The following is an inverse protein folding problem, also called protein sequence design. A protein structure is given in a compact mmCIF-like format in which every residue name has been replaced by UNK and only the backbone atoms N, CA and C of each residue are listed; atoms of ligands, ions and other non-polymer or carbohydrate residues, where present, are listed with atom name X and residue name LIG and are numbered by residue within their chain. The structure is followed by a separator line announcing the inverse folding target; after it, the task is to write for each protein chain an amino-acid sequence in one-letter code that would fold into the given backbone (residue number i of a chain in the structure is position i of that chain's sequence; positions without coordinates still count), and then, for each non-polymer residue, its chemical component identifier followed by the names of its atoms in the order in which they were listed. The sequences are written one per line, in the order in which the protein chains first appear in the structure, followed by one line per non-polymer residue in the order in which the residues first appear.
data_IF_528763252738
#
_entry.id   IF_528763252738
#
_cell.length_a   1.000
_cell.length_b   1.000
_cell.length_c   1.000
_cell.angle_alpha   90.00
_cell.angle_beta   90.00
_cell.angle_gamma   90.00
#
_symmetry.space_group_name_H-M   'P 1'
#
loop_
_entity.id
_entity.type
_entity.pdbx_description
1 polymer ?
#
# COMPACT_ATOMS: atom_id res chain seq x y z
N UNK A 1 1.90 9.11 -2.25
CA UNK A 1 1.54 7.96 -1.54
C UNK A 1 0.09 7.85 -0.40
N UNK A 2 -0.23 6.65 -0.77
CA UNK A 2 -0.98 6.21 0.13
C UNK A 2 -0.95 6.05 1.52
N UNK A 3 -2.08 6.74 3.03
CA UNK A 3 -1.23 6.94 4.27
C UNK A 3 -1.21 5.25 4.52
N UNK A 4 -2.55 4.08 3.84
CA UNK A 4 -2.12 3.04 4.84
C UNK A 4 -1.14 2.61 3.86
N UNK A 5 -0.20 2.78 2.90
CA UNK A 5 1.47 2.58 2.87
C UNK A 5 1.83 3.15 4.38
N UNK A 6 1.79 4.40 4.22
CA UNK A 6 2.50 4.53 5.26
C UNK A 6 2.88 3.99 6.82
N UNK A 7 1.14 3.97 6.89
CA UNK A 7 0.87 3.17 8.13
C UNK A 7 1.68 2.01 8.46
N UNK A 8 1.52 0.98 7.45
CA UNK A 8 2.06 -0.34 6.84
C UNK A 8 3.48 -0.51 7.28
N UNK A 9 4.45 0.70 6.92
CA UNK A 9 5.72 1.10 6.78
C UNK A 9 6.21 1.62 8.34
N UNK A 10 5.19 2.05 9.02
CA UNK A 10 5.76 2.83 10.20
C UNK A 10 5.53 1.23 11.12
N UNK A 11 5.00 0.37 11.19
CA UNK A 11 5.07 -0.92 11.86
C UNK A 11 6.19 -1.44 11.95
N UNK A 12 7.07 -1.19 11.45
CA UNK A 12 8.95 -1.65 11.28
C UNK A 12 9.53 -0.64 12.09
N UNK A 13 8.75 0.87 12.41
CA UNK A 13 9.77 2.17 13.01
C UNK A 13 9.93 2.24 14.15
N UNK A 14 10.33 2.10 15.30
CA UNK A 14 10.29 2.51 16.67
C UNK A 14 9.40 3.45 16.97
N UNK A 15 8.34 3.30 17.66
CA UNK A 15 7.60 4.70 18.12
C UNK A 15 8.37 6.33 18.40
N UNK A 16 9.41 6.04 18.99
CA UNK A 16 9.87 7.37 19.25
C UNK A 16 10.82 7.81 17.90
N UNK A 17 10.75 7.26 16.80
CA UNK A 17 11.51 7.91 16.01
C UNK A 17 9.99 8.34 14.69
N UNK A 18 8.85 7.55 14.90
CA UNK A 18 7.82 7.72 13.72
C UNK A 18 7.76 9.24 13.44
N UNK A 19 7.53 10.29 14.33
CA UNK A 19 7.12 11.51 14.11
C UNK A 19 8.43 11.98 13.19
N UNK A 20 9.77 11.58 13.11
CA UNK A 20 10.79 11.95 12.13
C UNK A 20 10.35 11.26 10.65
N UNK A 21 9.94 10.21 10.62
CA UNK A 21 9.73 9.56 9.65
C UNK A 21 8.46 9.99 8.98
N UNK A 22 7.69 9.64 9.50
CA UNK A 22 6.07 10.83 8.85
C UNK A 22 7.11 12.06 8.18
N UNK A 23 7.88 13.11 9.38
CA UNK A 23 8.43 14.36 8.85
C UNK A 23 8.97 14.37 7.40
N UNK A 24 9.97 13.41 7.83
CA UNK A 24 10.86 13.36 6.21
C UNK A 24 10.15 12.50 4.66
N UNK A 25 9.14 11.77 5.38
CA UNK A 25 7.97 11.43 4.10
C UNK A 25 7.29 12.31 3.66
N UNK A 26 6.63 12.92 4.60
CA UNK A 26 5.81 14.06 4.07
C UNK A 26 6.64 15.15 3.31
N UNK A 27 7.47 15.58 3.48
CA UNK A 27 8.20 16.41 2.68
C UNK A 27 8.76 16.07 1.18
N UNK A 28 8.28 15.07 1.10
CA UNK A 28 9.10 14.13 -0.11
C UNK A 28 7.69 13.68 -0.80
N UNK A 29 6.52 13.33 -0.32
CA UNK A 29 5.69 12.82 -1.11
C UNK A 29 4.24 13.53 -0.51
N UNK A 30 3.00 13.65 -1.51
CA UNK A 30 1.98 13.83 -0.94
C UNK A 30 1.29 12.50 -0.23
N UNK A 31 0.66 12.61 0.81
CA UNK A 31 0.38 12.12 1.68
C UNK A 31 -1.21 11.31 1.65
N UNK A 32 -1.92 11.10 0.66
CA UNK A 32 -3.36 10.84 0.16
C UNK A 32 -4.37 10.26 1.79
N UNK A 33 -4.81 10.76 2.27
CA UNK A 33 -5.98 10.04 3.50
C UNK A 33 -6.54 8.60 2.90
N UNK A 34 -6.83 7.34 3.19
CA UNK A 34 -8.28 6.77 2.92
C UNK A 34 -9.57 7.31 3.58
N UNK A 35 -10.26 8.23 2.55
CA UNK A 35 -11.71 8.66 2.66
C UNK A 35 -12.68 7.96 2.14
N UNK A 36 -13.99 8.88 2.59
CA UNK A 36 -14.89 7.54 2.49
C UNK A 36 -14.98 7.36 0.70
N UNK A 37 -14.69 8.04 -0.51
CA UNK A 37 -14.63 7.49 -1.51
C UNK A 37 -13.79 6.73 -1.83
N UNK A 38 -12.78 6.31 -1.35
CA UNK A 38 -11.66 5.31 -1.35
C UNK A 38 -12.57 3.63 -0.43
N UNK A 39 -13.55 4.19 0.61
CA UNK A 39 -14.51 3.01 1.29
C UNK A 39 -14.76 2.18 -0.05
N UNK A 40 -15.86 3.15 -0.73
CA UNK A 40 -17.01 2.70 -1.68
C UNK A 40 -15.89 1.85 -2.70
N UNK A 41 -15.10 2.42 -3.43
CA UNK A 41 -14.02 1.96 -4.60
C UNK A 41 -13.02 0.64 -3.92
N UNK A 42 -12.60 0.27 -2.24
CA UNK A 42 -12.30 -0.58 -2.21
C UNK A 42 -13.37 -1.50 -1.94
N UNK A 43 -14.10 -1.18 -1.50
CA UNK A 43 -15.37 -2.26 -1.42
C UNK A 43 -15.28 -3.27 -2.48
N UNK A 44 -15.82 -2.35 -3.93
CA UNK A 44 -15.79 -2.96 -4.86
C UNK A 44 -14.62 -4.11 -5.77
N UNK A 45 -14.07 -3.45 -5.45
CA UNK A 45 -12.39 -3.80 -5.88
C UNK A 45 -12.09 -5.49 -4.93
N UNK A 46 -12.47 -5.06 -4.01
CA UNK A 46 -12.17 -6.56 -3.11
C UNK A 46 -13.60 -7.73 -3.39
N UNK A 47 -14.12 -7.07 -3.76
CA UNK A 47 -15.49 -8.33 -4.53
C UNK A 47 -15.11 -8.70 -5.36
N UNK A 48 -14.63 -7.74 -6.34
CA UNK A 48 -13.84 -8.77 -8.10
C UNK A 48 -12.97 -9.30 -7.66
N UNK A 49 -11.45 -8.98 -6.88
CA UNK A 49 -10.87 -9.87 -6.52
C UNK A 49 -10.82 -11.01 -5.61
N UNK A 50 -12.04 -11.55 -5.26
CA UNK A 50 -12.69 -12.69 -4.67
C UNK A 50 -13.22 -13.55 -5.66
N UNK A 51 -12.62 -14.58 -6.04
CA UNK A 51 -14.01 -15.63 -6.24
C UNK A 51 -14.86 -15.90 -5.37
N UNK A 52 -16.02 -15.20 -6.10
CA UNK A 52 -17.12 -15.63 -4.97
C UNK A 52 -17.59 -16.92 -4.06
N UNK A 53 -17.14 -17.00 -2.93
CA UNK A 53 -18.36 -17.86 -1.96
C UNK A 53 -16.75 -18.72 -1.74
N UNK A 54 -16.63 -17.95 -0.39
CA UNK A 54 -16.16 -18.96 0.88
C UNK A 54 -17.95 -19.33 1.34
N UNK A 55 -18.92 -20.44 1.64
CA UNK A 55 -19.48 -20.21 2.60
C UNK A 55 -19.48 -20.98 3.66
N UNK A 56 -19.21 -19.80 4.48
CA UNK A 56 -18.38 -20.18 5.69
C UNK A 56 -18.88 -18.96 6.81
N UNK A 57 -19.84 -19.03 7.55
CA UNK A 57 -19.89 -18.86 9.08
C UNK A 57 -20.35 -17.38 8.75
N UNK A 58 -21.95 -17.30 9.04
CA UNK A 58 -22.97 -16.13 9.29
C UNK A 58 -22.10 -15.20 10.63
N UNK A 59 -21.65 -14.39 10.58
CA UNK A 59 -21.13 -13.11 11.91
C UNK A 59 -19.53 -12.97 11.59
N UNK A 60 -18.67 -14.05 10.97
CA UNK A 60 -17.27 -13.59 10.69
C UNK A 60 -17.43 -11.87 9.94
N UNK A 61 -16.24 -11.25 10.63
CA UNK A 61 -16.15 -10.06 9.87
C UNK A 61 -15.19 -10.24 8.64
N UNK A 62 -16.00 -9.80 7.50
CA UNK A 62 -14.77 -9.56 6.29
C UNK A 62 -13.82 -8.64 6.36
N UNK A 63 -12.66 -8.99 6.85
CA UNK A 63 -11.38 -8.23 6.35
C UNK A 63 -10.82 -7.74 5.65
N UNK A 64 -11.21 -6.47 5.17
CA UNK A 64 -10.41 -5.70 4.03
C UNK A 64 -8.71 -5.80 4.07
N UNK A 65 -8.23 -6.14 3.22
CA UNK A 65 -6.21 -5.98 3.54
C UNK A 65 -5.62 -4.79 2.85
N UNK A 66 -4.82 -4.01 3.60
CA UNK A 66 -3.82 -3.15 3.48
C UNK A 66 -3.67 -3.07 1.99
N UNK A 67 -3.40 -3.67 1.00
CA UNK A 67 -3.07 -3.98 -0.44
C UNK A 67 -4.21 -3.17 -1.19
N UNK A 68 -5.78 -3.99 -0.70
CA UNK A 68 -7.03 -3.09 -1.46
C UNK A 68 -7.50 -2.14 -1.13
N UNK A 69 -7.01 -1.41 -0.22
CA UNK A 69 -7.33 0.20 0.50
C UNK A 69 -6.03 1.10 0.02
N UNK A 70 -4.51 0.24 -0.63
CA UNK A 70 -3.90 1.23 -1.27
C UNK A 70 -4.01 1.60 -2.46
N UNK A 71 -4.43 0.49 -3.31
CA UNK A 71 -4.81 0.10 -4.42
C UNK A 71 -6.22 1.40 -4.94
N UNK A 72 -7.14 1.35 -4.15
CA UNK A 72 -8.09 2.11 -3.80
C UNK A 72 -7.92 3.38 -3.56
N UNK A 73 -6.89 3.62 -2.75
CA UNK A 73 -6.60 5.37 -2.47
C UNK A 73 -5.96 5.68 -3.94
N UNK A 74 -5.04 5.18 -4.17
CA UNK A 74 -4.27 5.40 -6.19
C UNK A 74 -4.71 5.66 -6.95
N UNK A 75 -5.95 4.89 -6.59
CA UNK A 75 -7.15 5.31 -8.07
C UNK A 75 -7.94 6.02 -7.75
N UNK A 76 -8.69 5.85 -6.68
CA UNK A 76 -9.30 7.97 -6.14
C UNK A 76 -8.33 9.09 -6.50
N UNK A 77 -7.37 8.94 -6.07
CA UNK A 77 -7.02 10.29 -5.96
C UNK A 77 -6.11 10.29 -7.54
N UNK A 78 -6.53 9.55 -8.65
CA UNK A 78 -5.85 10.12 -10.12
C UNK A 78 -4.50 9.60 -10.00
N UNK A 79 -3.96 8.44 -9.40
CA UNK A 79 -2.72 8.28 -9.56
C UNK A 79 -2.56 7.33 -11.49
N UNK A 80 -1.77 7.90 -12.09
CA UNK A 80 -1.27 6.74 -13.52
C UNK A 80 -0.64 5.65 -13.03
N UNK A 81 0.24 5.32 -12.30
CA UNK A 81 0.92 4.27 -11.71
C UNK A 81 0.91 3.77 -10.55
N UNK A 82 1.02 2.87 -9.90
CA UNK A 82 1.60 2.23 -8.73
C UNK A 82 2.56 1.38 -8.83
N UNK A 83 3.71 1.62 -8.11
CA UNK A 83 4.86 1.36 -8.07
C UNK A 83 4.77 0.77 -6.50
N UNK A 84 4.97 -1.05 -7.02
CA UNK A 84 4.83 -2.28 -5.61
C UNK A 84 5.79 -3.26 -6.59
N UNK A 85 6.55 -4.08 -5.57
CA UNK A 85 6.60 -5.07 -5.13
C UNK A 85 5.95 -6.35 -4.91
N UNK A 86 4.85 -5.57 -3.82
CA UNK A 86 3.60 -6.85 -3.58
C UNK A 86 2.82 -7.21 -4.81
N UNK A 87 2.89 -8.60 -4.35
CA UNK A 87 2.22 -9.43 -5.34
C UNK A 87 0.47 -9.52 -5.51
N UNK A 88 -0.04 -9.05 -4.04
CA UNK A 88 -1.45 -8.68 -4.13
C UNK A 88 -1.58 -7.00 -4.77
N UNK A 89 -0.69 -5.92 -4.47
CA UNK A 89 -0.91 -5.18 -5.83
C UNK A 89 -0.83 -5.31 -7.14
N UNK A 90 -0.18 -6.15 -7.68
CA UNK A 90 0.12 -6.63 -8.74
C UNK A 90 -1.15 -7.41 -9.45
N UNK A 91 -1.45 -8.46 -8.57
CA UNK A 91 -2.89 -8.60 -9.16
C UNK A 91 -4.09 -8.01 -9.02
N UNK A 92 -4.11 -6.53 -8.25
CA UNK A 92 -5.22 -5.78 -8.39
C UNK A 92 -5.13 -4.77 -8.99
N UNK A 93 -3.94 -3.91 -9.09
CA UNK A 93 -4.00 -2.91 -10.22
C UNK A 93 -4.71 -2.54 -11.42
N UNK A 94 -4.02 -3.54 -12.26
CA UNK A 94 -4.77 -4.18 -13.36
C UNK A 94 -6.40 -4.26 -13.87
N UNK A 95 -6.67 -4.93 -12.29
CA UNK A 95 -8.56 -4.04 -12.44
C UNK A 95 -8.75 -3.18 -12.25
N UNK A 96 -7.95 -2.00 -12.56
CA UNK A 96 -8.21 -0.47 -11.97
C UNK A 96 -7.73 0.34 -13.16
N UNK A 97 -8.43 0.94 -13.96
CA UNK A 97 -8.27 1.57 -15.79
C UNK A 97 -8.67 3.13 -14.38
N UNK A 98 -7.34 4.04 -14.83
CA UNK A 98 -6.46 3.56 -16.00
C UNK A 98 -4.94 3.27 -15.41
N UNK A 99 -5.17 2.92 -14.06
CA UNK A 99 -3.74 2.57 -12.98
C UNK A 99 -2.77 1.74 -13.70
N UNK A 100 -2.13 2.12 -13.95
CA UNK A 100 -0.85 0.81 -14.43
C UNK A 100 0.22 0.76 -13.19
N UNK A 101 0.35 -0.89 -13.21
CA UNK A 101 1.49 -1.44 -12.17
C UNK A 101 2.69 -1.40 -12.65
N UNK A 102 4.20 -0.46 -12.09
CA UNK A 102 5.45 -0.93 -12.20
C UNK A 102 6.17 -1.52 -11.06
N UNK A 103 7.43 -1.89 -11.54
CA UNK A 103 8.58 -2.29 -10.47
C UNK A 103 8.90 -1.39 -10.07
N UNK A 104 9.60 -1.62 -8.57
CA UNK A 104 9.75 -0.08 -7.74
C UNK A 104 11.07 -0.01 -8.32
N UNK A 105 11.56 1.47 -8.85
CA UNK A 105 12.73 1.91 -9.48
C UNK A 105 13.86 1.51 -8.58
N UNK A 106 14.88 1.26 -9.21
CA UNK A 106 16.18 0.70 -9.09
C UNK A 106 16.46 2.30 -7.38
N UNK A 107 16.74 1.63 -6.37
CA UNK A 107 17.09 2.74 -5.37
C UNK A 107 18.35 3.43 -5.35
N UNK A 108 18.60 4.66 -5.61
CA UNK A 108 19.63 5.08 -5.37
C UNK A 108 20.74 4.87 -3.64
N UNK A 109 21.37 4.18 -3.57
CA UNK A 109 21.98 3.45 -2.49
C UNK A 109 21.46 4.38 -1.28
N UNK A 110 21.23 6.08 -1.03
CA UNK A 110 21.20 6.88 -0.31
C UNK A 110 19.38 7.66 0.11
N UNK A 111 18.53 7.34 -0.74
CA UNK A 111 17.42 7.27 -0.64
C UNK A 111 16.85 6.94 0.62
N UNK A 112 16.82 6.11 1.26
CA UNK A 112 16.55 5.70 2.44
C UNK A 112 17.79 5.35 3.26
N UNK A 113 17.81 6.15 4.34
CA UNK A 113 19.70 5.67 4.81
C UNK A 113 19.94 3.96 5.79
N UNK A 114 19.35 2.66 5.14
CA UNK A 114 19.19 1.58 5.04
C UNK A 114 20.97 1.75 4.95
N UNK A 115 22.23 2.05 5.89
CA UNK A 115 23.26 1.49 5.79
C UNK A 115 23.07 -0.39 5.82
N UNK A 116 23.14 -0.76 4.85
CA UNK A 116 22.72 -2.61 4.82
C UNK A 116 23.84 -3.05 5.76
N UNK A 117 23.37 -3.49 6.74
CA UNK A 117 24.14 -4.53 7.94
C UNK A 117 24.84 -5.63 6.65
N UNK A 118 25.85 -5.21 6.19
CA UNK A 118 26.50 -6.61 5.10
C UNK A 118 27.58 -6.81 6.31
N UNK A 119 26.57 -8.01 7.02
CA UNK A 119 27.32 -9.18 7.47
C UNK A 119 26.62 -10.75 7.63
N UNK A 120 26.59 -11.63 6.83
CA UNK A 120 26.22 -12.86 6.71
C UNK A 120 27.91 -12.82 7.71
N UNK A 121 27.57 -14.20 8.65
CA UNK A 121 28.28 -15.05 8.89
C UNK A 121 28.61 -16.21 8.26
N UNK A 122 29.65 -16.81 7.69
CA UNK A 122 30.03 -17.62 7.27
C UNK A 122 29.60 -18.97 7.45
#
# INVERSE_FOLDING_TARGET
MPAVALCEYLTGVKPEKQRDVIASLSSRFVIHPFDVRCCSFAARLFSNGRSVVHPGKKGERVCLRADTMIVATAAVYGASVLYSADGRCRRLAPLVSPLRIEDLPSMPPDLFGYAGNGERPS
#
